data_IF_399458698469
#
_entry.id   IF_399458698469
#
_cell.length_a   1.000
_cell.length_b   1.000
_cell.length_c   1.000
_cell.angle_alpha   90.00
_cell.angle_beta   90.00
_cell.angle_gamma   90.00
#
_symmetry.space_group_name_H-M   'P 1'
#
loop_
_entity.id
_entity.type
_entity.pdbx_description
1 polymer ?
#
# COMPACT_ATOMS: atom_id res chain seq x y z
N UNK A 1 -8.45 13.14 15.08
CA UNK A 1 -8.59 12.90 14.12
C UNK A 1 -6.66 13.05 13.74
N UNK A 2 -5.95 13.91 14.22
CA UNK A 2 -4.47 13.70 13.71
C UNK A 2 -3.84 12.53 14.75
N UNK A 3 -4.38 12.13 15.10
CA UNK A 3 -3.79 10.58 15.86
C UNK A 3 -4.18 9.20 15.00
N UNK A 4 -5.08 9.56 14.28
CA UNK A 4 -5.18 8.33 13.20
C UNK A 4 -4.37 8.45 12.49
N UNK A 5 -3.26 8.88 11.56
CA UNK A 5 -2.58 8.95 10.44
C UNK A 5 -1.14 8.43 10.95
N UNK A 6 -0.60 8.72 12.57
CA UNK A 6 0.42 8.33 13.18
C UNK A 6 0.48 6.98 13.48
N UNK A 7 -0.88 6.27 13.52
CA UNK A 7 -1.06 4.73 14.05
C UNK A 7 -0.13 4.21 12.94
N UNK A 8 -0.29 2.39 13.43
CA UNK A 8 0.03 1.61 12.58
C UNK A 8 -0.49 1.05 12.10
N UNK A 9 -0.18 0.68 10.62
CA UNK A 9 -1.18 0.31 9.66
C UNK A 9 -1.50 -1.52 10.04
N UNK A 10 -2.78 -1.61 9.60
CA UNK A 10 -3.40 -2.99 10.08
C UNK A 10 -3.68 -3.91 8.50
N UNK A 11 -3.59 -5.33 9.29
CA UNK A 11 -4.19 -5.93 8.04
C UNK A 11 -5.28 -6.00 6.94
N UNK A 12 -6.14 -5.72 8.25
CA UNK A 12 -7.57 -5.19 7.86
C UNK A 12 -7.73 -4.28 6.61
N UNK A 13 -6.67 -2.81 6.90
CA UNK A 13 -6.63 -1.62 6.09
C UNK A 13 -6.19 -2.37 4.73
N UNK A 14 -5.21 -3.15 4.56
CA UNK A 14 -4.80 -3.80 3.28
C UNK A 14 -5.84 -4.82 2.71
N UNK A 15 -6.40 -5.33 3.57
CA UNK A 15 -7.59 -6.19 3.12
C UNK A 15 -8.63 -5.14 2.33
N UNK A 16 -9.04 -3.97 2.91
CA UNK A 16 -9.80 -3.48 2.66
C UNK A 16 -9.76 -2.84 1.61
N UNK A 17 -8.60 -2.54 1.28
CA UNK A 17 -7.76 -1.41 0.27
C UNK A 17 -7.79 -2.18 -1.07
N UNK A 18 -7.67 -3.58 -0.87
CA UNK A 18 -7.57 -4.41 -1.86
C UNK A 18 -8.38 -4.70 -2.55
N UNK A 19 -10.01 -5.16 -2.03
CA UNK A 19 -11.20 -4.95 -2.22
C UNK A 19 -12.10 -4.01 -2.28
N UNK A 20 -11.25 -2.74 -1.94
CA UNK A 20 -11.89 -1.56 -2.73
C UNK A 20 -11.39 -1.42 -3.94
N UNK A 21 -10.65 -1.40 -4.47
CA UNK A 21 -9.94 -1.81 -5.79
C UNK A 21 -11.39 -2.54 -7.13
N UNK A 22 -10.92 -2.09 -8.41
CA UNK A 22 -11.71 -2.38 -9.56
C UNK A 22 -10.52 -3.49 -10.07
N UNK A 23 -12.07 -5.12 -10.12
CA UNK A 23 -10.91 -5.86 -9.96
C UNK A 23 -10.69 -6.15 -11.61
N UNK A 24 -10.55 -5.63 -12.45
CA UNK A 24 -10.21 -5.77 -14.22
C UNK A 24 -9.39 -4.19 -14.64
N UNK A 25 -8.89 -3.63 -13.44
CA UNK A 25 -8.03 -2.68 -13.82
C UNK A 25 -6.73 -2.97 -13.94
N UNK A 26 -6.07 -2.22 -15.03
CA UNK A 26 -4.30 -2.35 -15.39
C UNK A 26 -4.03 -3.54 -14.83
N UNK A 27 -3.22 -4.05 -15.15
CA UNK A 27 -1.83 -4.86 -13.95
C UNK A 27 -0.82 -4.13 -13.62
N UNK A 28 -0.05 -4.28 -12.83
CA UNK A 28 1.30 -4.04 -12.69
C UNK A 28 3.09 -4.79 -13.86
N UNK A 29 3.98 -4.18 -13.88
CA UNK A 29 4.45 -5.04 -14.31
C UNK A 29 5.20 -6.34 -13.90
N UNK A 30 4.12 -6.79 -12.74
CA UNK A 30 4.10 -8.64 -12.62
C UNK A 30 2.74 -9.09 -13.20
N UNK A 31 2.17 -8.43 -14.61
CA UNK A 31 0.89 -8.88 -14.79
C UNK A 31 -0.45 -9.49 -13.93
N UNK A 32 -0.53 -9.22 -12.86
CA UNK A 32 -1.30 -9.29 -11.65
C UNK A 32 -2.88 -8.38 -11.70
N UNK A 33 -3.55 -8.57 -11.61
CA UNK A 33 -4.76 -7.91 -11.57
C UNK A 33 -5.27 -7.52 -10.27
N UNK A 34 -6.19 -6.92 -9.47
CA UNK A 34 -7.14 -6.99 -8.51
C UNK A 34 -7.84 -8.07 -8.40
N UNK A 35 -8.08 -8.70 -8.82
CA UNK A 35 -9.22 -9.93 -9.21
C UNK A 35 -8.50 -11.33 -8.36
N UNK A 36 -6.95 -11.28 -8.57
CA UNK A 36 -6.35 -12.44 -8.45
C UNK A 36 -5.97 -12.33 -6.55
N UNK A 37 -5.73 -10.98 -6.71
CA UNK A 37 -5.96 -11.06 -4.72
C UNK A 37 -7.01 -11.27 -4.41
N UNK A 38 -7.94 -10.61 -5.00
CA UNK A 38 -9.56 -10.47 -4.51
C UNK A 38 -9.80 -11.86 -4.53
N UNK A 39 -9.89 -12.86 -5.61
CA UNK A 39 -10.34 -14.09 -5.68
C UNK A 39 -9.44 -15.45 -4.30
N UNK A 40 -8.21 -14.99 -4.70
CA UNK A 40 -7.04 -15.99 -3.78
C UNK A 40 -6.59 -15.30 -2.66
N UNK A 41 -7.43 -14.20 -2.02
CA UNK A 41 -7.36 -13.74 -0.60
C UNK A 41 -6.77 -14.85 0.53
N UNK A 42 -7.57 -15.75 0.41
CA UNK A 42 -7.69 -16.89 1.65
C UNK A 42 -6.04 -17.66 1.43
N UNK A 43 -5.20 -17.36 0.31
CA UNK A 43 -4.12 -18.34 -0.29
C UNK A 43 -3.26 -17.17 -0.17
N UNK A 44 -3.20 -15.94 -0.63
CA UNK A 44 -1.98 -15.11 -0.59
C UNK A 44 -1.91 -13.63 0.70
N UNK A 45 -3.45 -13.29 0.95
CA UNK A 45 -3.88 -12.33 1.98
C UNK A 45 -2.92 -12.36 3.06
N UNK A 46 -2.34 -13.67 4.06
CA UNK A 46 -1.10 -13.25 4.73
C UNK A 46 0.05 -12.54 4.53
N UNK A 47 0.29 -13.59 3.55
CA UNK A 47 2.00 -13.23 3.04
C UNK A 47 1.60 -11.46 2.58
N UNK A 48 0.52 -11.32 1.91
CA UNK A 48 0.74 -10.11 1.49
C UNK A 48 0.50 -8.76 2.70
N UNK A 49 -0.05 -8.95 3.83
CA UNK A 49 -0.39 -8.43 4.32
C UNK A 49 0.65 -8.07 5.49
N UNK A 50 1.78 -9.36 5.70
CA UNK A 50 2.31 -9.21 6.20
C UNK A 50 3.76 -8.63 5.61
N UNK A 51 3.86 -8.58 4.48
CA UNK A 51 5.11 -8.08 3.66
C UNK A 51 4.92 -6.12 3.69
N UNK A 52 3.74 -5.81 3.15
CA UNK A 52 3.22 -4.70 3.12
C UNK A 52 3.07 -3.77 4.23
N UNK A 53 3.02 -4.76 5.58
CA UNK A 53 2.90 -4.01 6.68
C UNK A 53 4.35 -3.80 7.22
N UNK A 54 4.96 -5.10 7.33
CA UNK A 54 7.00 -4.46 7.24
C UNK A 54 7.26 -2.87 6.84
N UNK A 55 6.55 -2.99 5.41
CA UNK A 55 7.16 -1.59 4.69
C UNK A 55 6.42 -0.25 4.94
N UNK A 56 4.55 -0.52 5.11
CA UNK A 56 4.50 0.52 5.52
C UNK A 56 4.32 1.42 7.08
N UNK A 57 5.23 0.47 8.15
CA UNK A 57 5.49 0.71 9.01
C UNK A 57 6.84 1.16 9.38
N UNK A 58 7.56 1.32 8.33
CA UNK A 58 8.89 1.70 8.40
C UNK A 58 9.70 0.59 8.22
N UNK A 59 9.75 -0.47 8.24
CA UNK A 59 10.91 -1.66 7.49
C UNK A 59 11.31 -1.42 6.34
N UNK A 60 12.65 -1.49 6.13
CA UNK A 60 13.46 -1.00 5.01
C UNK A 60 13.95 -2.43 4.62
N UNK A 61 13.61 -2.91 3.20
CA UNK A 61 14.22 -4.20 2.88
C UNK A 61 15.38 -3.76 2.01
N UNK A 62 16.27 -4.41 2.62
CA UNK A 62 17.71 -4.16 1.51
C UNK A 62 18.25 -5.58 1.30
N UNK A 63 18.60 -5.53 -0.31
CA UNK A 63 18.76 -6.37 -0.59
C UNK A 63 20.54 -6.38 -0.93
N UNK A 64 21.24 -7.36 -0.36
CA UNK A 64 22.87 -7.29 -0.75
C UNK A 64 23.23 -6.64 -2.33
N UNK A 65 24.31 -6.23 -2.45
CA UNK A 65 24.95 -6.16 -3.80
C UNK A 65 26.13 -7.29 -3.89
N UNK A 66 26.50 -7.42 -2.88
CA UNK A 66 27.74 -8.82 -2.69
C UNK A 66 27.40 -9.33 -1.80
N UNK A 67 27.93 -10.33 -1.48
CA UNK A 67 27.82 -11.62 -0.47
C UNK A 67 28.20 -11.13 1.01
N UNK A 68 29.34 -10.54 1.10
CA UNK A 68 29.88 -10.15 2.48
C UNK A 68 29.71 -8.27 2.15
N UNK A 69 28.53 -7.56 2.13
CA UNK A 69 28.13 -6.11 2.42
C UNK A 69 28.76 -5.61 3.70
N UNK A 70 30.15 -4.93 3.55
CA UNK A 70 30.27 -4.66 5.02
C UNK A 70 29.86 -3.06 5.35
N UNK A 71 28.87 -2.45 4.16
CA UNK A 71 28.16 -0.33 4.58
C UNK A 71 27.21 -0.55 3.83
N UNK A 72 26.11 0.45 4.09
CA UNK A 72 25.10 0.87 3.44
C UNK A 72 24.79 0.91 1.89
N UNK A 73 26.33 1.15 1.80
CA UNK A 73 26.31 1.54 0.14
C UNK A 73 26.34 0.30 -1.20
N UNK A 74 26.61 -1.00 0.31
CA UNK A 74 26.86 -2.02 -0.58
C UNK A 74 25.06 -2.77 -0.93
N UNK A 75 24.28 -2.22 0.13
CA UNK A 75 22.74 -2.80 -0.59
C UNK A 75 21.73 -1.73 -1.35
N UNK A 76 21.04 -2.83 -2.13
CA UNK A 76 20.10 -1.87 -2.74
C UNK A 76 19.00 -1.96 -2.33
N UNK A 77 18.25 -0.54 -2.01
CA UNK A 77 16.97 -0.44 -1.42
C UNK A 77 15.95 -1.41 -2.66
N UNK A 78 14.86 -2.06 -2.16
CA UNK A 78 13.73 -3.01 -2.98
C UNK A 78 12.79 -1.68 -3.92
N UNK A 79 12.96 -1.27 -4.52
CA UNK A 79 11.95 -0.60 -5.30
C UNK A 79 10.63 -1.62 -5.93
N UNK A 80 9.78 -2.03 -4.86
CA UNK A 80 8.42 -2.93 -5.46
C UNK A 80 7.68 -2.23 -6.14
N UNK A 81 7.81 -2.19 -7.63
CA UNK A 81 7.08 -1.73 -8.39
C UNK A 81 6.14 -3.07 -8.87
N UNK A 82 5.34 -3.77 -8.58
CA UNK A 82 4.20 -4.94 -8.50
C UNK A 82 2.92 -4.38 -8.78
N UNK A 83 1.71 -4.64 -9.29
CA UNK A 83 0.30 -4.11 -8.61
C UNK A 83 -0.01 -3.92 -7.05
N UNK A 84 0.80 -4.94 -6.20
CA UNK A 84 0.66 -4.20 -5.08
C UNK A 84 1.42 -3.39 -4.22
N UNK A 85 2.03 -2.49 -5.35
CA UNK A 85 2.08 -0.87 -4.98
C UNK A 85 0.54 -0.09 -5.10
N UNK A 86 -0.01 -0.37 -5.89
CA UNK A 86 -1.73 0.18 -5.89
C UNK A 86 -2.34 -0.09 -4.56
N UNK A 87 -2.09 -1.59 -4.17
CA UNK A 87 -2.63 -1.27 -2.41
C UNK A 87 -2.23 -0.76 -1.63
N UNK A 88 -0.83 -0.83 -1.68
CA UNK A 88 -0.04 0.63 -0.49
C UNK A 88 -0.42 2.00 -0.55
N UNK A 89 -0.33 2.49 -2.12
CA UNK A 89 -1.22 3.83 -2.59
C UNK A 89 -2.73 3.82 -1.91
N UNK A 90 -3.66 2.72 -1.74
CA UNK A 90 -4.46 2.84 -2.11
C UNK A 90 -5.12 2.49 -0.18
N UNK A 91 -4.16 1.77 0.45
CA UNK A 91 -4.40 2.04 2.41
C UNK A 91 -4.02 3.42 2.26
N UNK A 92 -3.38 4.10 2.31
CA UNK A 92 -2.77 5.77 2.15
C UNK A 92 -3.66 6.25 2.15
N UNK A 93 -4.31 6.53 0.93
CA UNK A 93 -5.75 7.23 0.34
C UNK A 93 -6.77 7.44 0.66
N UNK A 94 -6.78 6.28 1.11
CA UNK A 94 -7.75 5.75 2.37
C UNK A 94 -8.01 5.85 3.35
N UNK A 95 -6.97 6.25 4.13
CA UNK A 95 -6.53 7.04 5.72
C UNK A 95 -6.72 8.29 5.68
N UNK A 96 -6.29 9.04 4.09
CA UNK A 96 -6.02 10.73 4.01
C UNK A 96 -7.28 10.87 3.51
N UNK A 97 -8.00 9.97 3.14
CA UNK A 97 -9.79 10.47 3.40
C UNK A 97 -10.57 10.46 4.44
N UNK A 98 -10.10 10.06 5.51
CA UNK A 98 -10.92 10.66 6.66
C UNK A 98 -10.39 11.89 7.38
N UNK A 99 -9.34 12.42 6.91
CA UNK A 99 -9.28 13.66 7.54
C UNK A 99 -9.37 14.94 6.49
N UNK A 100 -9.66 14.42 4.91
CA UNK A 100 -9.83 15.30 4.28
C UNK A 100 -10.86 16.53 4.33
N UNK A 101 -12.21 16.19 4.73
CA UNK A 101 -12.77 16.91 4.96
C UNK A 101 -12.66 18.04 5.99
N UNK A 102 -11.74 17.68 7.14
CA UNK A 102 -10.88 19.01 7.94
C UNK A 102 -10.23 20.08 6.89
N UNK A 103 -9.21 19.61 5.91
CA UNK A 103 -8.53 20.46 5.59
C UNK A 103 -8.41 20.68 3.90
N UNK A 104 -9.52 20.65 3.47
CA UNK A 104 -9.98 21.20 1.95
C UNK A 104 -10.89 21.95 1.87
N UNK A 105 -10.96 23.42 1.02
CA UNK A 105 -11.65 24.26 0.89
C UNK A 105 -12.87 23.75 0.58
N UNK A 106 -14.25 24.30 1.07
CA UNK A 106 -15.55 24.25 0.03
C UNK A 106 -15.54 24.00 -0.77
N UNK A 107 -15.11 24.94 -1.46
CA UNK A 107 -14.61 25.37 -2.98
C UNK A 107 -14.08 24.22 -3.84
N UNK A 108 -13.25 23.45 -3.48
CA UNK A 108 -12.69 22.12 -3.67
C UNK A 108 -13.48 20.97 -3.76
N UNK A 109 -14.15 20.52 -5.45
CA UNK A 109 -14.97 19.99 -5.77
C UNK A 109 -14.39 18.26 -6.58
N UNK A 110 -13.17 18.93 -7.14
CA UNK A 110 -12.79 17.80 -8.10
C UNK A 110 -11.65 16.93 -7.07
N UNK A 111 -11.64 15.53 -7.35
CA UNK A 111 -11.18 14.29 -6.29
C UNK A 111 -11.79 14.18 -5.35
N UNK A 112 -12.77 14.85 -4.79
CA UNK A 112 -13.21 14.66 -3.14
C UNK A 112 -14.72 13.87 -3.27
N UNK A 113 -14.31 12.72 -2.35
CA UNK A 113 -15.19 11.95 -1.97
C UNK A 113 -17.25 12.92 -2.01
N UNK A 114 -17.91 13.11 -2.65
CA UNK A 114 -19.29 13.54 -3.01
C UNK A 114 -19.84 12.65 -1.35
N UNK A 115 -20.48 13.77 -0.55
CA UNK A 115 -21.24 13.35 0.43
C UNK A 115 -22.83 13.12 -0.08
#
# INVERSE_FOLDING_TARGET
MKNSLWKLFTAEEIKCATFDMGPTKAPGPDGFQAIFYQKCWNVVGDETSRIWLQILNGEVVLIKKLANPLSLKEFRPIGLYSFVYKIVTKVLANRMKACLPSIISPNQSAFVPTA
#
